data_IF_227875788950
#
_entry.id   IF_227875788950
#
_cell.length_a   1.000
_cell.length_b   1.000
_cell.length_c   1.000
_cell.angle_alpha   90.00
_cell.angle_beta   90.00
_cell.angle_gamma   90.00
#
_symmetry.space_group_name_H-M   'P 1'
#
loop_
_entity.id
_entity.type
_entity.pdbx_description
1 polymer ?
#
# COMPACT_ATOMS: atom_id res chain seq x y z
N UNK A 1 -8.48 -7.88 -20.57
CA UNK A 1 -8.35 -6.55 -21.57
C UNK A 1 -7.15 -5.96 -21.78
N UNK A 2 -6.74 -5.49 -22.83
CA UNK A 2 -5.40 -5.12 -23.46
C UNK A 2 -4.84 -3.29 -22.74
N UNK A 3 -3.94 -3.37 -21.95
CA UNK A 3 -3.89 -2.01 -21.39
C UNK A 3 -3.49 -1.06 -22.67
N UNK A 4 -4.14 0.24 -22.51
CA UNK A 4 -3.90 1.17 -23.58
C UNK A 4 -2.32 1.50 -23.32
N UNK A 5 -1.44 1.96 -22.49
CA UNK A 5 -0.24 1.84 -22.42
C UNK A 5 0.61 0.90 -22.18
N UNK A 6 0.33 -0.07 -22.39
CA UNK A 6 1.04 -1.51 -21.83
C UNK A 6 1.76 -1.67 -20.68
N UNK A 7 1.81 -0.50 -19.74
CA UNK A 7 2.44 0.09 -18.11
C UNK A 7 1.72 -0.89 -17.33
N UNK A 8 2.59 -1.41 -16.56
CA UNK A 8 1.63 -1.89 -15.06
C UNK A 8 2.32 -1.08 -13.62
N UNK A 9 0.97 -0.75 -13.00
CA UNK A 9 0.96 -0.36 -11.74
C UNK A 9 1.82 -1.52 -10.71
N UNK A 10 2.71 -1.87 -10.18
CA UNK A 10 3.16 -2.25 -9.27
C UNK A 10 3.50 -1.93 -8.27
N UNK A 11 3.10 -2.45 -6.85
CA UNK A 11 3.83 -2.09 -5.86
C UNK A 11 4.96 -2.75 -5.11
N UNK A 12 6.09 -2.12 -4.79
CA UNK A 12 6.84 -2.96 -4.16
C UNK A 12 7.24 -2.44 -2.81
N UNK A 13 6.69 -3.27 -1.86
CA UNK A 13 6.13 -3.01 -0.05
C UNK A 13 7.84 -3.25 0.98
N UNK A 14 8.72 -3.72 0.07
CA UNK A 14 9.80 -3.31 0.64
C UNK A 14 10.60 -1.66 0.36
N UNK A 15 9.99 -0.85 -0.54
CA UNK A 15 10.30 0.49 -1.16
C UNK A 15 8.89 1.40 -0.36
N UNK A 16 7.97 0.79 -0.06
CA UNK A 16 6.30 1.60 0.41
C UNK A 16 6.10 1.91 1.51
N UNK A 17 6.32 3.33 1.34
CA UNK A 17 6.32 4.03 2.37
C UNK A 17 4.99 4.63 2.91
N UNK A 18 4.09 3.28 2.64
CA UNK A 18 2.61 3.31 2.94
C UNK A 18 2.00 4.95 2.76
N UNK A 19 2.14 5.78 2.02
CA UNK A 19 1.45 7.15 1.87
C UNK A 19 -0.05 7.52 1.64
N UNK A 20 -0.59 5.79 0.93
CA UNK A 20 -1.88 5.71 0.51
C UNK A 20 -2.03 6.70 -1.16
N UNK A 21 -1.27 6.98 -1.66
CA UNK A 21 -1.43 7.41 -2.77
C UNK A 21 -2.01 7.07 -4.29
N UNK A 22 -1.05 5.85 -3.90
CA UNK A 22 -1.30 4.49 -5.27
C UNK A 22 -2.82 4.25 -5.17
N UNK A 23 -3.72 3.79 -4.05
CA UNK A 23 -4.62 3.46 -3.76
C UNK A 23 -5.44 4.17 -3.90
N UNK A 24 -5.51 5.55 -3.78
CA UNK A 24 -6.73 6.74 -3.90
C UNK A 24 -6.22 6.98 -5.48
N UNK A 25 -5.28 6.78 -6.21
CA UNK A 25 -5.21 7.20 -7.62
C UNK A 25 -5.54 6.15 -8.51
N UNK A 26 -5.80 5.21 -7.94
CA UNK A 26 -6.06 3.77 -8.71
C UNK A 26 -7.48 3.45 -9.27
N UNK A 27 -7.35 3.81 -10.73
CA UNK A 27 -8.55 3.87 -11.14
C UNK A 27 -9.86 2.60 -11.61
N UNK A 28 -9.15 1.64 -10.77
CA UNK A 28 -9.91 0.27 -10.36
C UNK A 28 -10.31 -0.29 -9.21
N UNK A 29 -9.38 0.95 -8.44
CA UNK A 29 -9.31 0.48 -6.94
C UNK A 29 -8.95 -1.11 -6.49
N UNK A 30 -7.96 -1.02 -7.45
CA UNK A 30 -7.36 -2.69 -7.21
C UNK A 30 -6.15 -2.86 -5.64
N UNK A 31 -6.02 -1.60 -5.31
CA UNK A 31 -5.48 -1.90 -4.39
C UNK A 31 -5.86 -0.84 -3.12
N UNK A 32 -5.71 -1.76 -1.64
CA UNK A 32 -6.42 -1.23 -1.15
C UNK A 32 -5.11 -0.76 0.69
N UNK A 33 -5.19 -0.03 1.36
CA UNK A 33 -4.49 0.25 2.69
C UNK A 33 -5.16 -0.07 3.46
N UNK A 34 -4.71 -1.64 4.10
CA UNK A 34 -4.75 -2.34 5.06
C UNK A 34 -4.18 -1.71 6.27
N UNK A 35 -5.01 -1.28 7.44
CA UNK A 35 -4.25 -1.18 8.80
C UNK A 35 -3.82 -2.49 9.63
N UNK A 36 -2.43 -2.77 9.70
CA UNK A 36 -2.33 -4.23 10.27
C UNK A 36 -1.76 -3.46 11.47
N UNK A 37 -2.91 -4.45 12.80
CA UNK A 37 -2.37 -4.45 14.25
C UNK A 37 -0.83 -4.96 14.08
N UNK A 38 0.21 -4.44 14.26
CA UNK A 38 1.35 -4.56 14.61
C UNK A 38 1.53 -4.42 16.53
N UNK A 39 1.83 -5.91 17.07
CA UNK A 39 1.82 -5.33 18.29
C UNK A 39 3.52 -5.65 18.45
N UNK A 40 3.39 -3.84 18.23
CA UNK A 40 5.05 -3.70 18.90
C UNK A 40 4.99 -4.36 20.76
N UNK A 41 6.14 -4.42 21.38
CA UNK A 41 6.87 -4.53 22.37
C UNK A 41 6.25 -3.29 22.75
N UNK A 42 5.05 -2.57 23.64
CA UNK A 42 5.08 -1.43 24.58
C UNK A 42 6.41 -0.97 25.52
N UNK A 43 7.16 -0.16 25.25
CA UNK A 43 7.68 0.21 26.46
C UNK A 43 6.83 0.28 27.58
N UNK A 44 6.73 -0.41 28.91
CA UNK A 44 6.04 -0.28 30.28
C UNK A 44 7.28 1.11 30.92
N UNK A 45 6.53 2.11 30.61
CA UNK A 45 7.53 2.79 31.76
C UNK A 45 7.72 2.51 33.43
N UNK A 46 8.46 2.02 33.58
CA UNK A 46 8.76 1.72 35.51
C UNK A 46 9.28 2.97 36.01
#
# INVERSE_FOLDING_TARGET
GTLPTKRIMAKNEDLCLHCGLCAERCPTSAWDMRKYLYNTAKAVNV
#
